data_IF_526639194651
#
_entry.id   IF_526639194651
#
_cell.length_a   1.000
_cell.length_b   1.000
_cell.length_c   1.000
_cell.angle_alpha   90.00
_cell.angle_beta   90.00
_cell.angle_gamma   90.00
#
_symmetry.space_group_name_H-M   'P 1'
#
loop_
_entity.id
_entity.type
_entity.pdbx_description
1 polymer ?
#
# COMPACT_ATOMS: atom_id res chain seq x y z
N UNK A 1 -30.18 17.37 1.86
CA UNK A 1 -29.05 15.84 2.09
C UNK A 1 -27.97 15.90 0.74
N UNK A 2 -26.95 15.22 1.13
CA UNK A 2 -26.02 14.95 -0.06
C UNK A 2 -26.41 13.94 -0.61
N UNK A 3 -26.38 14.13 -2.14
CA UNK A 3 -27.14 13.15 -3.28
C UNK A 3 -25.25 12.79 -3.41
N UNK A 4 -24.85 11.46 -2.63
CA UNK A 4 -23.32 11.09 -3.54
C UNK A 4 -24.58 9.62 -4.71
N UNK A 5 -24.64 9.78 -5.63
CA UNK A 5 -24.99 8.17 -6.47
C UNK A 5 -23.69 7.01 -6.60
N UNK A 6 -22.86 7.23 -5.56
CA UNK A 6 -21.14 6.61 -5.20
C UNK A 6 -21.58 5.66 -4.51
N UNK A 7 -20.71 4.22 -4.51
CA UNK A 7 -19.96 3.29 -3.90
C UNK A 7 -19.67 3.54 -2.76
N UNK A 8 -20.00 3.31 -1.41
CA UNK A 8 -19.02 3.52 0.18
C UNK A 8 -17.64 3.16 -0.16
N UNK A 9 -16.89 3.50 0.15
CA UNK A 9 -15.20 2.94 0.00
C UNK A 9 -15.17 1.61 0.26
N UNK A 10 -15.34 1.11 1.45
CA UNK A 10 -15.54 -0.32 2.20
C UNK A 10 -16.25 -1.30 1.36
N UNK A 11 -17.54 -0.73 1.07
CA UNK A 11 -17.67 -1.55 -0.32
C UNK A 11 -16.76 -2.06 -1.65
N UNK A 12 -16.31 -0.94 -2.29
CA UNK A 12 -15.39 -0.83 -3.55
C UNK A 12 -13.99 -1.27 -3.00
N UNK A 13 -13.25 -1.43 -1.67
CA UNK A 13 -12.22 -2.24 -0.91
C UNK A 13 -12.78 -3.90 -0.92
N UNK A 14 -13.64 -4.08 -0.65
CA UNK A 14 -14.45 -4.99 -0.08
C UNK A 14 -14.39 -6.18 -2.06
N UNK A 15 -15.14 -5.64 -2.72
CA UNK A 15 -15.07 -5.82 -4.23
C UNK A 15 -14.11 -6.29 -4.87
N UNK A 16 -12.72 -4.90 -4.15
CA UNK A 16 -11.19 -5.50 -4.97
C UNK A 16 -10.67 -6.52 -4.91
N UNK A 17 -10.86 -7.31 -2.82
CA UNK A 17 -10.31 -8.09 -2.20
C UNK A 17 -11.12 -9.37 -2.58
N UNK A 18 -12.67 -9.12 -3.17
CA UNK A 18 -13.38 -10.77 -3.62
C UNK A 18 -12.63 -10.84 -5.08
N UNK A 19 -12.73 -10.19 -5.98
CA UNK A 19 -12.14 -9.74 -7.32
C UNK A 19 -10.28 -10.48 -7.22
N UNK A 20 -9.63 -9.73 -5.97
CA UNK A 20 -8.42 -10.92 -5.53
C UNK A 20 -8.70 -12.27 -5.58
N UNK A 21 -9.76 -12.78 -4.76
CA UNK A 21 -9.71 -14.63 -4.63
C UNK A 21 -10.24 -14.84 -5.28
N UNK A 22 -10.83 -13.91 -6.00
CA UNK A 22 -11.59 -15.05 -7.75
C UNK A 22 -10.52 -15.00 -8.59
N UNK A 23 -9.14 -14.18 -8.89
CA UNK A 23 -8.28 -14.39 -9.61
C UNK A 23 -7.08 -15.70 -9.30
N UNK A 24 -6.81 -15.93 -7.59
CA UNK A 24 -6.22 -16.53 -6.80
C UNK A 24 -6.87 -18.13 -6.82
N UNK A 25 -8.09 -17.88 -6.70
CA UNK A 25 -8.58 -18.90 -6.96
C UNK A 25 -8.40 -20.24 -7.82
N UNK A 26 -7.91 -21.28 -7.43
CA UNK A 26 -7.46 -22.36 -8.23
C UNK A 26 -8.84 -23.02 -9.12
N UNK A 27 -9.50 -23.05 -7.90
CA UNK A 27 -10.79 -23.88 -8.07
C UNK A 27 -11.72 -23.21 -9.03
N UNK A 28 -12.10 -23.61 -9.95
CA UNK A 28 -13.62 -22.94 -10.84
C UNK A 28 -14.92 -22.35 -10.25
N UNK A 29 -14.84 -22.97 -8.90
CA UNK A 29 -16.54 -23.28 -8.18
C UNK A 29 -16.49 -22.18 -7.47
N UNK A 30 -15.33 -22.21 -7.06
CA UNK A 30 -14.42 -20.85 -5.74
C UNK A 30 -14.10 -19.91 -6.61
N UNK A 31 -13.59 -19.80 -7.55
CA UNK A 31 -13.64 -18.31 -8.62
C UNK A 31 -14.95 -17.67 -8.81
N UNK A 32 -15.90 -18.49 -9.43
CA UNK A 32 -17.55 -18.05 -9.73
C UNK A 32 -18.01 -17.65 -7.97
N UNK A 33 -17.67 -18.21 -6.83
CA UNK A 33 -18.37 -17.58 -5.94
C UNK A 33 -17.92 -16.29 -4.99
N UNK A 34 -16.44 -16.31 -5.50
CA UNK A 34 -16.16 -15.09 -5.37
C UNK A 34 -16.58 -13.99 -6.38
N UNK A 35 -17.07 -14.38 -7.27
CA UNK A 35 -17.28 -13.55 -8.87
C UNK A 35 -18.91 -12.54 -8.16
N UNK A 36 -19.30 -14.13 -8.01
CA UNK A 36 -20.89 -13.92 -7.67
C UNK A 36 -21.27 -12.79 -6.52
N UNK A 37 -20.43 -13.13 -4.76
CA UNK A 37 -20.39 -12.37 -4.15
C UNK A 37 -19.97 -10.91 -4.23
N UNK A 38 -19.15 -10.72 -5.31
CA UNK A 38 -18.58 -9.50 -5.51
C UNK A 38 -20.04 -8.54 -6.54
N UNK A 39 -20.38 -8.82 -7.33
CA UNK A 39 -21.75 -8.42 -8.37
C UNK A 39 -22.65 -8.64 -7.17
N UNK A 40 -23.33 -9.25 -6.08
CA UNK A 40 -24.61 -9.25 -5.18
C UNK A 40 -23.83 -8.01 -4.66
N UNK A 41 -22.80 -7.69 -3.93
CA UNK A 41 -21.88 -6.71 -3.12
C UNK A 41 -22.67 -5.11 -3.55
N UNK A 42 -22.20 -4.95 -5.03
CA UNK A 42 -22.28 -3.33 -5.95
C UNK A 42 -23.57 -3.43 -6.38
N UNK A 43 -24.55 -4.41 -6.95
CA UNK A 43 -25.76 -4.31 -7.53
C UNK A 43 -26.56 -3.40 -6.72
N UNK A 44 -26.58 -3.32 -5.44
CA UNK A 44 -27.87 -2.64 -4.47
C UNK A 44 -27.70 -0.86 -4.53
N UNK A 45 -26.42 -1.11 -5.30
CA UNK A 45 -26.29 0.49 -5.50
C UNK A 45 -26.47 0.96 -7.16
N UNK A 46 -26.77 0.11 -8.03
CA UNK A 46 -26.98 0.48 -9.42
C UNK A 46 -25.22 0.29 -9.91
N UNK A 47 -24.64 -0.84 -9.32
CA UNK A 47 -23.17 -1.12 -10.26
C UNK A 47 -22.70 -2.13 -10.60
N UNK A 48 -21.93 -2.25 -11.44
CA UNK A 48 -21.63 -4.00 -12.08
C UNK A 48 -20.42 -3.39 -12.12
N UNK A 49 -19.06 -5.18 -11.98
CA UNK A 49 -18.10 -4.68 -12.17
C UNK A 49 -17.29 -5.80 -13.17
N UNK A 50 -16.25 -5.03 -13.90
CA UNK A 50 -15.39 -5.70 -14.85
C UNK A 50 -14.49 -5.66 -14.31
N UNK A 51 -13.22 -6.81 -14.87
CA UNK A 51 -11.93 -6.49 -14.83
C UNK A 51 -11.64 -6.32 -16.36
N UNK A 52 -10.68 -5.33 -16.15
CA UNK A 52 -9.88 -4.84 -17.41
C UNK A 52 -8.48 -5.52 -17.60
N UNK A 53 -8.69 -6.97 -18.26
CA UNK A 53 -7.45 -7.47 -18.32
C UNK A 53 -6.24 -6.60 -18.83
N UNK A 54 -5.99 -5.67 -19.80
CA UNK A 54 -4.90 -5.17 -20.26
C UNK A 54 -3.84 -4.32 -19.52
N UNK A 55 -4.53 -4.26 -17.79
CA UNK A 55 -3.80 -3.15 -17.14
C UNK A 55 -4.12 -3.93 -15.65
N UNK A 56 -4.66 -4.90 -15.59
CA UNK A 56 -5.00 -5.86 -14.73
C UNK A 56 -6.26 -5.07 -13.83
N UNK A 57 -7.38 -4.46 -14.20
CA UNK A 57 -7.95 -2.97 -12.79
C UNK A 57 -9.16 -3.72 -13.35
N UNK A 58 -10.43 -3.53 -11.90
CA UNK A 58 -11.18 -4.23 -11.97
C UNK A 58 -11.90 -2.04 -12.02
N UNK A 59 -12.60 -2.26 -12.53
CA UNK A 59 -13.96 -1.37 -12.87
C UNK A 59 -14.93 -1.29 -12.67
N UNK A 60 -15.70 -0.48 -11.72
CA UNK A 60 -17.19 -0.56 -11.27
C UNK A 60 -17.60 0.57 -11.89
N UNK A 61 -18.70 0.44 -12.92
CA UNK A 61 -19.40 1.55 -13.13
C UNK A 61 -21.36 1.00 -13.21
N UNK A 62 -21.81 2.36 -13.16
CA UNK A 62 -23.23 1.88 -13.27
C UNK A 62 -24.00 1.02 -14.14
N UNK A 63 -24.47 -0.06 -13.81
CA UNK A 63 -25.34 -0.94 -14.94
C UNK A 63 -26.11 -0.34 -15.67
N UNK A 64 -26.09 0.93 -15.78
CA UNK A 64 -27.08 1.74 -17.26
C UNK A 64 -26.02 2.22 -18.12
N UNK A 65 -24.51 1.75 -17.82
CA UNK A 65 -23.70 2.12 -18.73
C UNK A 65 -23.62 0.83 -19.76
N UNK A 66 -24.16 -0.39 -19.63
CA UNK A 66 -24.41 -1.51 -20.46
C UNK A 66 -25.28 -1.43 -20.84
N UNK A 67 -25.60 -1.66 -22.68
CA UNK A 67 -26.67 -1.74 -23.29
C UNK A 67 -27.29 -3.36 -23.14
N UNK A 68 -28.67 -3.21 -23.54
CA UNK A 68 -29.38 -4.93 -24.04
C UNK A 68 -28.24 -5.63 -24.17
N UNK A 69 -27.33 -5.53 -25.03
CA UNK A 69 -26.10 -6.73 -25.73
C UNK A 69 -25.18 -7.05 -25.18
N UNK A 70 -24.91 -5.88 -23.65
CA UNK A 70 -24.16 -6.13 -22.74
C UNK A 70 -22.58 -5.29 -23.23
N UNK A 71 -22.92 -4.53 -23.69
CA UNK A 71 -21.63 -3.82 -23.84
C UNK A 71 -21.84 -2.36 -23.64
N UNK A 72 -20.65 -1.42 -23.27
CA UNK A 72 -20.42 -0.13 -22.74
C UNK A 72 -20.04 0.23 -23.81
N UNK A 73 -20.76 1.80 -24.49
CA UNK A 73 -20.34 2.70 -25.12
C UNK A 73 -19.94 4.15 -24.70
N UNK A 74 -18.91 3.96 -24.71
CA UNK A 74 -18.17 5.02 -23.64
C UNK A 74 -18.74 6.73 -24.48
N UNK A 75 -18.99 7.24 -25.93
CA UNK A 75 -19.60 8.04 -26.36
C UNK A 75 -20.93 8.27 -26.15
N UNK A 76 -21.74 7.66 -25.40
CA UNK A 76 -23.01 7.23 -24.96
C UNK A 76 -22.93 7.96 -23.31
N UNK A 77 -21.87 7.83 -22.46
CA UNK A 77 -21.65 8.18 -21.32
C UNK A 77 -21.74 9.73 -21.08
N UNK A 78 -22.89 10.50 -20.57
CA UNK A 78 -22.97 12.16 -19.94
C UNK A 78 -21.83 12.09 -18.84
N UNK A 79 -21.68 10.93 -17.88
CA UNK A 79 -20.49 11.52 -17.03
C UNK A 79 -19.73 10.18 -16.71
N UNK A 80 -18.49 9.81 -17.37
CA UNK A 80 -17.34 9.40 -17.36
C UNK A 80 -16.75 8.95 -15.87
N UNK A 81 -16.87 10.02 -14.80
CA UNK A 81 -16.15 10.18 -13.45
C UNK A 81 -17.37 9.36 -12.44
N UNK A 82 -18.50 9.01 -12.74
CA UNK A 82 -18.58 7.98 -12.16
C UNK A 82 -18.21 6.36 -11.85
N UNK A 83 -17.55 6.67 -13.42
CA UNK A 83 -16.70 5.02 -13.19
C UNK A 83 -15.50 4.62 -12.27
N UNK A 84 -15.40 3.80 -10.97
CA UNK A 84 -14.89 3.73 -9.97
C UNK A 84 -13.26 2.92 -10.34
N UNK A 85 -12.55 2.79 -10.51
CA UNK A 85 -10.89 1.74 -11.72
C UNK A 85 -10.51 1.47 -9.59
N UNK A 86 -10.35 0.28 -9.72
CA UNK A 86 -9.09 -0.25 -8.45
C UNK A 86 -8.23 -1.14 -9.24
N UNK A 87 -6.91 -0.64 -8.76
CA UNK A 87 -5.89 -1.39 -9.37
C UNK A 87 -5.81 -3.34 -8.68
N UNK A 88 -5.76 -4.52 -9.51
CA UNK A 88 -5.77 -5.38 -9.15
C UNK A 88 -4.57 -5.86 -9.20
N UNK A 89 -3.33 -5.52 -9.68
CA UNK A 89 -1.96 -5.77 -9.57
C UNK A 89 -1.13 -4.48 -8.50
N UNK A 90 -0.41 -4.37 -7.64
CA UNK A 90 -0.55 -3.69 -6.22
C UNK A 90 -1.56 -4.47 -5.31
N UNK A 91 -1.07 -5.03 -4.36
CA UNK A 91 -1.45 -5.41 -3.55
C UNK A 91 -2.01 -4.01 -2.95
N UNK A 92 -3.17 -4.07 -1.63
CA UNK A 92 -3.54 -2.77 -0.55
C UNK A 92 -2.01 -2.20 0.19
N UNK A 93 -1.63 -3.77 0.50
CA UNK A 93 -0.06 -3.81 1.25
C UNK A 93 0.92 -2.77 0.00
N UNK A 94 0.87 -2.60 -0.97
CA UNK A 94 1.85 -2.25 -2.02
C UNK A 94 1.24 -0.74 -1.99
N UNK A 95 0.05 -0.02 -1.98
CA UNK A 95 -0.59 1.50 -1.20
C UNK A 95 0.42 1.62 -0.11
N UNK A 96 -0.21 0.86 0.80
CA UNK A 96 0.12 0.70 2.21
C UNK A 96 1.98 1.09 2.13
N UNK A 97 2.60 -0.07 1.57
CA UNK A 97 4.28 0.03 1.49
C UNK A 97 4.76 0.96 0.36
N UNK A 98 4.33 1.45 -0.19
CA UNK A 98 4.31 3.02 -1.11
C UNK A 98 4.18 4.35 -0.17
N UNK A 99 3.12 4.42 0.57
CA UNK A 99 3.19 5.47 1.31
C UNK A 99 4.07 5.35 2.68
N UNK A 100 4.17 4.06 2.92
CA UNK A 100 5.13 4.28 4.35
C UNK A 100 6.88 4.13 3.74
N UNK A 101 7.12 4.04 2.25
CA UNK A 101 8.46 4.01 1.57
C UNK A 101 8.65 5.47 1.11
N UNK A 102 7.49 6.29 1.18
CA UNK A 102 7.89 8.05 0.96
C UNK A 102 7.82 7.99 2.20
N UNK A 103 7.09 8.20 3.32
CA UNK A 103 6.94 8.88 4.28
C UNK A 103 8.60 8.18 5.07
N UNK A 104 9.12 7.28 5.04
CA UNK A 104 9.90 6.73 5.28
C UNK A 104 11.75 7.83 4.94
N UNK A 105 11.14 7.61 3.45
CA UNK A 105 12.04 8.00 2.57
C UNK A 105 12.21 9.83 2.61
N UNK A 106 11.46 10.94 2.79
CA UNK A 106 11.38 12.16 3.52
C UNK A 106 11.98 12.43 4.60
N UNK A 107 11.81 11.30 5.44
CA UNK A 107 12.83 11.49 6.43
C UNK A 107 14.35 11.15 6.53
N UNK A 108 14.91 10.05 5.85
CA UNK A 108 15.95 9.39 5.01
C UNK A 108 16.23 10.43 4.79
N UNK A 109 15.64 11.68 3.80
CA UNK A 109 16.11 12.75 2.60
C UNK A 109 16.88 14.01 4.27
N UNK A 110 15.39 14.51 5.15
CA UNK A 110 15.81 15.31 5.98
C UNK A 110 17.22 15.61 6.84
N UNK A 111 17.78 13.78 6.96
CA UNK A 111 18.74 13.80 7.82
C UNK A 111 20.04 13.56 6.61
N UNK A 112 19.60 13.31 5.52
CA UNK A 112 20.92 13.70 4.57
C UNK A 112 20.97 15.52 4.11
N UNK A 113 19.79 15.94 4.42
CA UNK A 113 20.48 17.31 4.48
C UNK A 113 20.66 18.26 5.19
N UNK A 114 20.25 17.66 6.58
CA UNK A 114 21.18 18.35 7.90
C UNK A 114 22.18 17.49 8.55
N UNK A 115 22.38 16.62 7.91
CA UNK A 115 23.61 15.78 8.62
C UNK A 115 24.60 15.37 7.77
N UNK A 116 25.36 14.02 7.98
CA UNK A 116 26.38 13.67 6.85
C UNK A 116 25.55 12.39 6.40
N UNK A 117 26.74 12.44 4.94
CA UNK A 117 26.20 10.94 3.95
C UNK A 117 25.82 10.03 4.96
N UNK A 118 26.85 9.75 5.90
CA UNK A 118 26.99 7.99 6.61
C UNK A 118 25.73 8.20 7.65
N UNK A 119 25.08 9.50 8.58
CA UNK A 119 23.76 8.91 8.97
C UNK A 119 22.77 8.51 8.23
N UNK A 120 22.76 9.53 6.73
CA UNK A 120 21.81 9.06 5.77
C UNK A 120 21.65 7.50 5.38
N UNK A 121 22.74 6.98 5.15
CA UNK A 121 23.15 5.71 4.55
C UNK A 121 22.65 4.75 6.07
N UNK A 122 22.86 4.75 6.79
CA UNK A 122 22.42 4.22 8.14
C UNK A 122 21.07 4.17 8.25
N UNK A 123 20.54 5.77 8.28
CA UNK A 123 18.71 5.90 8.34
C UNK A 123 18.30 5.30 7.13
N UNK A 124 18.79 5.30 5.90
CA UNK A 124 18.34 4.33 4.86
C UNK A 124 18.23 3.03 5.10
N UNK A 125 19.27 2.23 5.73
CA UNK A 125 19.52 0.94 6.15
C UNK A 125 17.97 0.40 7.08
N UNK A 126 17.80 1.49 7.97
CA UNK A 126 16.31 1.18 8.94
C UNK A 126 15.13 1.23 8.05
N UNK A 127 14.97 2.15 6.99
CA UNK A 127 14.30 2.41 6.52
C UNK A 127 13.48 1.23 5.71
N UNK A 128 14.53 0.31 4.71
CA UNK A 128 14.98 -0.72 4.10
C UNK A 128 14.40 -1.62 4.71
N UNK A 129 14.75 -1.75 5.82
CA UNK A 129 14.52 -2.79 7.08
C UNK A 129 12.87 -2.60 7.36
N UNK A 130 12.78 -1.67 7.95
CA UNK A 130 10.83 -1.52 8.75
C UNK A 130 9.82 -1.47 7.64
N UNK A 131 10.65 -1.08 6.12
CA UNK A 131 9.48 -1.30 4.65
C UNK A 131 9.78 -2.49 4.12
N UNK A 132 11.02 -3.42 4.08
CA UNK A 132 10.35 -4.54 3.92
C UNK A 132 10.56 -6.09 4.75
N UNK A 133 10.74 -5.94 5.92
CA UNK A 133 9.67 -6.53 6.59
C UNK A 133 8.63 -6.22 7.61
N UNK A 134 8.10 -5.13 7.90
CA UNK A 134 7.41 -4.62 8.99
C UNK A 134 6.52 -3.69 8.15
N UNK A 135 6.34 -3.17 6.82
CA UNK A 135 5.63 -2.37 5.74
C UNK A 135 5.10 -1.08 7.15
N UNK A 136 6.29 -0.54 7.78
CA UNK A 136 5.96 0.19 9.02
C UNK A 136 6.71 1.55 8.74
N UNK A 137 6.19 2.21 9.86
CA UNK A 137 6.67 3.98 9.84
C UNK A 137 7.69 4.06 10.71
N UNK A 138 8.49 4.62 10.40
CA UNK A 138 9.95 5.10 11.31
C UNK A 138 9.49 5.37 12.98
N UNK A 139 8.64 6.37 13.08
CA UNK A 139 8.28 6.68 14.08
C UNK A 139 7.07 5.82 15.13
N UNK A 140 6.99 4.46 14.56
CA UNK A 140 6.10 3.59 14.85
C UNK A 140 6.71 2.08 15.57
N UNK A 141 7.89 2.54 15.31
CA UNK A 141 8.99 1.18 15.13
C UNK A 141 8.99 0.97 17.09
N UNK A 142 8.74 0.12 17.82
CA UNK A 142 9.16 -0.59 18.64
C UNK A 142 10.28 -0.99 19.22
N UNK A 143 11.04 -1.08 20.46
CA UNK A 143 12.30 -2.14 20.68
C UNK A 143 12.34 -3.23 20.40
N UNK A 144 11.48 -3.93 20.29
CA UNK A 144 11.88 -4.99 19.32
C UNK A 144 12.94 -5.35 18.22
N UNK A 145 12.11 -4.15 17.46
CA UNK A 145 12.67 -3.70 16.08
C UNK A 145 13.58 -3.29 16.01
N UNK A 146 13.72 -1.88 16.79
CA UNK A 146 15.04 -1.64 16.63
C UNK A 146 16.03 -2.70 16.92
N UNK A 147 16.08 -3.52 17.98
CA UNK A 147 16.63 -4.08 18.43
C UNK A 147 17.31 -5.56 17.40
N UNK A 148 16.43 -5.92 16.65
CA UNK A 148 16.38 -6.87 15.36
C UNK A 148 17.01 -6.37 14.60
N UNK A 149 17.06 -5.24 13.96
CA UNK A 149 17.70 -4.21 13.43
C UNK A 149 19.20 -4.34 13.02
N UNK A 150 19.38 -3.71 14.74
CA UNK A 150 20.72 -3.55 15.50
C UNK A 150 21.65 -5.12 15.16
N UNK A 151 20.83 -6.14 16.20
CA UNK A 151 21.81 -6.87 16.32
C UNK A 151 21.51 -7.90 14.88
N UNK A 152 21.00 -8.12 14.28
CA UNK A 152 20.79 -9.15 13.28
C UNK A 152 20.58 -8.83 11.91
N UNK A 153 19.69 -7.63 11.53
CA UNK A 153 19.31 -7.38 10.35
C UNK A 153 20.55 -6.40 9.67
N UNK A 154 20.67 -5.55 10.53
CA UNK A 154 21.77 -4.33 10.13
C UNK A 154 23.67 -4.64 9.36
N UNK A 155 24.11 -5.80 10.71
CA UNK A 155 24.80 -6.39 10.31
C UNK A 155 25.42 -7.37 9.14
N UNK A 156 23.63 -7.92 9.03
CA UNK A 156 24.13 -9.30 7.83
C UNK A 156 23.53 -8.88 6.98
N UNK A 157 23.06 -7.75 6.37
CA UNK A 157 22.28 -7.19 5.04
C UNK A 157 22.82 -5.79 4.65
N UNK A 158 23.31 -4.68 5.50
CA UNK A 158 23.59 -3.59 5.45
C UNK A 158 25.16 -3.17 4.80
N UNK A 159 25.62 -4.13 5.29
CA UNK A 159 27.23 -4.27 5.24
C UNK A 159 28.10 -3.22 5.28
N UNK A 160 27.92 -2.64 6.71
CA UNK A 160 28.28 -1.39 7.23
C UNK A 160 29.99 -1.15 7.36
N UNK A 161 30.17 -0.34 6.65
CA UNK A 161 31.65 0.31 7.34
C UNK A 161 31.89 -0.03 8.55
N UNK A 162 33.22 0.62 9.09
CA UNK A 162 33.32 1.17 10.69
C UNK A 162 33.15 1.85 11.05
N UNK A 163 32.72 2.98 10.49
CA UNK A 163 32.45 4.64 10.52
C UNK A 163 30.87 4.75 10.73
N UNK A 164 29.75 3.58 9.74
CA UNK A 164 28.45 3.82 10.00
C UNK A 164 28.19 2.47 10.96
N UNK A 165 29.18 1.73 11.16
CA UNK A 165 28.61 1.32 12.69
C UNK A 165 28.84 1.96 14.23
N UNK A 166 30.14 2.52 14.06
CA UNK A 166 30.31 3.41 15.01
C UNK A 166 29.09 4.67 15.23
N UNK A 167 28.34 5.20 14.29
CA UNK A 167 27.73 6.17 14.52
C UNK A 167 25.94 5.38 14.49
N UNK A 168 26.11 4.26 14.15
CA UNK A 168 24.40 3.89 14.32
C UNK A 168 23.85 4.38 14.82
N UNK A 169 23.99 3.91 16.61
CA UNK A 169 23.03 4.83 17.83
C UNK A 169 23.02 6.37 17.54
N UNK A 170 24.06 6.58 17.21
CA UNK A 170 23.37 8.48 17.13
C UNK A 170 22.63 8.70 15.41
N UNK A 171 22.79 7.89 15.05
CA UNK A 171 22.08 7.53 13.50
C UNK A 171 20.63 7.66 13.78
N UNK A 172 20.34 6.42 14.26
CA UNK A 172 18.61 5.78 14.79
C UNK A 172 18.27 7.21 15.06
N UNK A 173 19.14 7.89 16.66
CA UNK A 173 18.66 8.84 17.31
C UNK A 173 17.96 10.22 16.08
N UNK A 174 19.32 10.86 15.56
CA UNK A 174 18.69 11.60 14.55
C UNK A 174 17.17 11.28 13.54
N UNK A 175 16.99 10.46 13.35
CA UNK A 175 16.17 9.75 12.23
C UNK A 175 14.92 9.45 13.14
N UNK A 176 14.87 9.43 14.28
CA UNK A 176 13.63 9.29 15.10
C UNK A 176 13.16 10.84 15.59
N UNK A 177 14.61 11.34 16.23
CA UNK A 177 14.04 13.40 16.09
C UNK A 177 13.26 13.92 14.66
N UNK A 178 14.14 13.12 13.39
CA UNK A 178 13.40 13.79 12.24
C UNK A 178 11.87 13.45 12.15
N UNK A 179 11.51 12.37 12.54
CA UNK A 179 10.01 11.94 12.42
C UNK A 179 9.62 12.42 13.95
N UNK A 180 10.12 13.61 14.69
CA UNK A 180 9.13 13.77 16.15
C UNK A 180 9.15 12.58 17.35
N UNK A 181 9.62 11.50 16.83
CA UNK A 181 9.41 10.52 17.94
C UNK A 181 11.19 10.12 18.69
N UNK A 182 11.27 9.72 19.82
CA UNK A 182 11.80 9.02 21.18
C UNK A 182 12.43 7.64 20.41
N UNK A 183 13.78 7.04 20.02
CA UNK A 183 14.46 6.38 19.99
C UNK A 183 13.80 5.04 21.22
N UNK A 184 13.00 4.03 21.17
CA UNK A 184 12.61 3.39 22.03
C UNK A 184 13.48 2.28 22.58
N UNK A 185 13.22 2.00 24.04
CA UNK A 185 14.79 1.33 24.83
C UNK A 185 14.84 0.15 24.53
N UNK A 186 15.90 -0.67 24.01
CA UNK A 186 16.40 -1.85 22.82
C UNK A 186 17.47 -2.30 23.27
N UNK A 187 18.06 -2.06 24.65
CA UNK A 187 19.01 -2.81 25.41
C UNK A 187 18.32 -3.96 25.37
#
# INVERSE_FOLDING_TARGET
>A
MPESDDIPEDVQQEAERLTRLARDAVDPDERETYQSARDELVEPYGFTARVREEDDVLVLHPESWVDDEGLVHPDQIDDVDRGIERPLRGTGEDHEWSAVESHNAELVESVAEEHSPVHAANARAFADFLGNHYVRRIETAGAPEVREFVEEYYPRNAWPTDEQRSLLPESLQLLFDAAGAEVPEYN
#
